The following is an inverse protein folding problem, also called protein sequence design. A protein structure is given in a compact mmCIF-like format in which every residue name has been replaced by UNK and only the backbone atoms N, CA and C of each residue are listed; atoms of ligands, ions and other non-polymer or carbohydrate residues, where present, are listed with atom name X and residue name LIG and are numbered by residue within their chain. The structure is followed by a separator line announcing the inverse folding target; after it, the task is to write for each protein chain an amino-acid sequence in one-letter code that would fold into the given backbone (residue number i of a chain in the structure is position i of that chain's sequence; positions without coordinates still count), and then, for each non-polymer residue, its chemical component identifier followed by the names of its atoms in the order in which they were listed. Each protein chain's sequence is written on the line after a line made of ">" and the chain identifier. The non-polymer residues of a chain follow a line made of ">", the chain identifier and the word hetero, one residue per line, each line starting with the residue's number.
data_IF_037646091961
#
_entry.id   IF_037646091961
#
_cell.length_a   1.000
_cell.length_b   1.000
_cell.length_c   1.000
_cell.angle_alpha   90.00
_cell.angle_beta   90.00
_cell.angle_gamma   90.00
#
_symmetry.space_group_name_H-M   'P 1'
#
loop_
_entity.id
_entity.type
_entity.pdbx_description
1 polymer ?
#
# COMPACT_ATOMS: atom_id res chain seq x y z
N UNK A 1 -19.63 -22.19 16.17
CA UNK A 1 -19.19 -21.35 15.49
C UNK A 1 -19.46 -20.21 15.93
N UNK A 2 -20.91 -19.35 16.42
CA UNK A 2 -20.96 -18.04 16.52
C UNK A 2 -19.83 -17.75 17.86
N UNK A 3 -19.38 -18.49 18.73
CA UNK A 3 -18.88 -18.04 19.89
C UNK A 3 -17.03 -17.76 19.90
N UNK A 4 -16.87 -18.09 18.85
CA UNK A 4 -15.15 -17.88 18.65
C UNK A 4 -15.52 -16.56 17.89
N UNK A 5 -16.63 -16.22 16.86
CA UNK A 5 -17.07 -15.01 16.20
C UNK A 5 -16.84 -13.74 17.23
N UNK A 6 -17.65 -14.09 18.55
CA UNK A 6 -17.69 -12.94 19.55
C UNK A 6 -16.21 -12.82 20.12
N UNK A 7 -15.73 -13.84 20.31
CA UNK A 7 -14.40 -13.62 21.07
C UNK A 7 -13.37 -12.88 20.19
N UNK A 8 -13.69 -13.35 18.58
CA UNK A 8 -12.51 -12.73 18.14
C UNK A 8 -13.03 -10.92 17.41
N UNK A 9 -14.21 -10.88 17.64
CA UNK A 9 -14.44 -9.56 17.19
C UNK A 9 -14.88 -8.67 18.19
N UNK A 10 -13.95 -8.66 19.66
CA UNK A 10 -14.26 -8.21 20.29
C UNK A 10 -13.81 -6.54 20.12
N UNK A 11 -12.62 -6.51 18.88
CA UNK A 11 -12.43 -4.84 18.42
C UNK A 11 -12.21 -5.31 17.03
N UNK A 12 -13.59 -4.84 16.63
CA UNK A 12 -13.28 -4.81 14.87
C UNK A 12 -12.56 -3.97 14.31
N UNK A 13 -11.55 -4.25 13.36
CA UNK A 13 -10.42 -3.41 12.93
C UNK A 13 -10.89 -3.52 11.23
N UNK A 14 -10.84 -2.45 10.72
CA UNK A 14 -11.41 -1.84 9.05
C UNK A 14 -9.97 -1.90 8.92
N UNK A 15 -9.54 -2.64 7.96
CA UNK A 15 -8.19 -2.02 7.25
C UNK A 15 -9.20 -1.73 5.42
N UNK A 16 -8.87 -0.43 5.39
CA UNK A 16 -9.08 -0.08 4.06
C UNK A 16 -8.39 -0.40 2.82
N UNK A 17 -8.70 -0.93 1.81
CA UNK A 17 -8.58 -0.94 0.58
C UNK A 17 -7.55 0.50 0.26
N UNK A 18 -6.74 -0.11 -0.75
CA UNK A 18 -5.61 1.15 -1.37
C UNK A 18 -6.47 2.22 -2.01
N UNK A 19 -7.63 1.84 -2.80
CA UNK A 19 -8.20 2.65 -3.19
C UNK A 19 -9.17 3.42 -2.30
N UNK A 20 -9.25 3.40 -1.30
CA UNK A 20 -9.52 3.90 -0.26
C UNK A 20 -8.69 4.94 0.26
N UNK A 21 -7.54 4.97 -0.04
CA UNK A 21 -6.38 5.53 0.64
C UNK A 21 -5.14 5.53 -0.21
N UNK A 22 -6.01 6.34 -1.58
CA UNK A 22 -4.43 6.48 -2.68
C UNK A 22 -3.47 7.48 -2.66
N UNK A 23 -3.65 8.64 -1.10
CA UNK A 23 -2.84 9.34 -0.88
C UNK A 23 -1.59 8.88 -0.08
N UNK A 24 -1.63 8.18 0.16
CA UNK A 24 -0.29 6.90 0.61
C UNK A 24 0.65 6.31 -0.63
N UNK A 25 -0.05 6.35 -1.64
CA UNK A 25 0.91 5.77 -2.59
C UNK A 25 2.26 6.70 -2.97
N UNK A 26 2.46 7.66 -3.01
CA UNK A 26 3.71 8.72 -3.17
C UNK A 26 4.33 7.79 -1.76
N UNK A 27 3.99 7.75 -0.82
CA UNK A 27 4.44 7.13 0.02
C UNK A 27 5.13 5.54 -0.07
N UNK A 28 4.50 4.85 -0.42
CA UNK A 28 4.87 3.43 -1.13
C UNK A 28 5.79 3.29 -1.72
N UNK A 29 5.49 4.23 -2.92
CA UNK A 29 6.37 4.14 -3.99
C UNK A 29 8.05 4.24 -3.50
N UNK A 30 8.22 5.54 -2.67
CA UNK A 30 9.46 6.04 -2.07
C UNK A 30 9.91 4.80 -1.09
N UNK A 31 8.90 4.36 -0.29
CA UNK A 31 9.76 3.21 0.62
C UNK A 31 10.26 2.11 -0.62
N UNK A 32 9.11 1.51 -1.63
CA UNK A 32 9.63 0.37 -2.17
C UNK A 32 10.85 0.89 -3.06
N UNK A 33 11.15 2.13 -3.55
CA UNK A 33 12.46 2.32 -3.95
C UNK A 33 13.06 2.07 -3.47
N UNK A 34 13.29 2.70 -1.96
CA UNK A 34 14.57 2.43 -1.16
C UNK A 34 14.54 1.04 -0.53
N UNK A 35 13.34 0.53 -0.34
CA UNK A 35 14.08 -1.39 -0.31
C UNK A 35 14.34 -1.91 -1.43
N UNK A 36 14.27 -1.78 -2.74
CA UNK A 36 14.49 -2.03 -3.88
C UNK A 36 16.65 -1.36 -4.40
N UNK A 37 16.61 -0.77 -3.98
CA UNK A 37 17.62 0.16 -4.03
C UNK A 37 18.70 -0.91 -3.04
N UNK A 38 18.29 -0.72 -1.63
CA UNK A 38 18.72 -1.42 -0.77
C UNK A 38 19.38 -3.41 -1.18
N UNK A 39 18.12 -3.81 -1.45
CA UNK A 39 18.13 -5.20 -1.81
C UNK A 39 19.20 -5.61 -3.31
N UNK A 40 18.68 -4.47 -4.51
CA UNK A 40 19.57 -4.60 -5.74
C UNK A 40 21.11 -3.53 -5.61
N UNK A 41 21.45 -3.14 -5.03
CA UNK A 41 22.28 -2.14 -4.63
C UNK A 41 22.43 -0.95 -6.30
N UNK A 42 21.27 -0.47 -6.15
CA UNK A 42 20.88 1.11 -6.76
C UNK A 42 20.83 2.06 -6.36
N UNK A 43 20.58 3.22 -6.70
CA UNK A 43 20.51 4.77 -6.40
C UNK A 43 19.56 5.28 -6.85
N UNK A 44 18.26 4.69 -7.11
CA UNK A 44 16.89 5.41 -7.68
C UNK A 44 16.49 6.57 -6.73
N UNK A 45 16.69 7.88 -7.10
CA UNK A 45 16.07 8.86 -6.19
C UNK A 45 14.51 9.25 -6.05
N UNK A 46 13.56 8.37 -6.80
CA UNK A 46 12.98 9.01 -6.84
C UNK A 46 11.55 8.37 -8.09
N UNK A 47 10.37 8.68 -7.90
CA UNK A 47 9.94 8.76 -9.44
C UNK A 47 8.96 10.03 -10.17
N UNK A 48 8.36 10.34 -11.17
CA UNK A 48 7.99 11.42 -11.96
C UNK A 48 6.86 11.27 -11.42
N UNK A 49 6.01 12.72 -11.43
CA UNK A 49 5.25 12.81 -10.90
C UNK A 49 4.45 12.39 -11.63
N UNK A 50 4.05 12.31 -12.93
CA UNK A 50 3.25 11.88 -13.77
C UNK A 50 3.25 10.51 -14.02
N UNK A 51 4.29 9.45 -13.32
CA UNK A 51 4.20 8.00 -12.60
C UNK A 51 3.34 8.03 -11.81
N UNK A 52 3.90 8.91 -10.74
CA UNK A 52 2.74 8.80 -9.34
C UNK A 52 1.10 9.33 -9.56
N UNK A 53 1.22 10.47 -10.65
CA UNK A 53 -0.28 10.61 -10.78
C UNK A 53 -0.91 9.51 -11.71
N UNK A 54 -0.55 8.77 -12.58
CA UNK A 54 -0.67 7.40 -12.83
C UNK A 54 -1.45 6.45 -12.34
N UNK A 55 -0.37 6.30 -11.26
CA UNK A 55 -0.59 5.27 -9.86
C UNK A 55 -2.13 5.50 -9.30
N UNK A 56 -2.11 6.77 -9.28
CA UNK A 56 -3.19 7.12 -8.18
C UNK A 56 -4.59 6.92 -8.96
N UNK A 57 -4.28 6.97 -10.52
CA UNK A 57 -5.68 6.71 -11.20
C UNK A 57 -6.33 5.23 -11.11
N UNK A 58 -5.83 4.51 -11.03
CA UNK A 58 -5.52 3.05 -10.95
C UNK A 58 -6.48 2.41 -9.91
N UNK A 59 -6.94 0.70 -9.90
CA UNK A 59 -8.07 0.74 -9.10
C UNK A 59 -7.23 0.09 -7.87
N UNK A 60 -6.44 -0.83 -8.02
CA UNK A 60 -5.58 -1.59 -7.25
C UNK A 60 -6.11 -3.36 -6.86
N UNK A 61 -7.27 -3.38 -7.22
CA UNK A 61 -7.52 -4.92 -7.04
C UNK A 61 -7.03 -6.11 -6.27
N UNK A 62 -5.61 -5.56 -6.38
CA UNK A 62 -4.35 -6.55 -5.14
C UNK A 62 -3.90 -5.95 -4.79
N UNK A 63 -4.36 -4.54 -3.81
CA UNK A 63 -3.83 -3.40 -3.29
C UNK A 63 -2.19 -3.87 -3.00
N UNK A 64 -1.94 -3.56 -2.49
CA UNK A 64 -0.41 -3.79 -1.88
C UNK A 64 0.64 -4.73 -1.90
N UNK A 65 0.24 -6.05 -2.86
CA UNK A 65 0.80 -6.89 -2.74
C UNK A 65 2.03 -6.65 -3.84
#
# INVERSE_FOLDING_TARGET
>A
REDLYYRLNVVPMYIPTLKERLEDIPLFVQFFIDKLNYKLNKNIKGADVEFISELMKYHWPGNVR
#
